data_IF_820801327215
#
_entry.id   IF_820801327215
#
_cell.length_a   1.000
_cell.length_b   1.000
_cell.length_c   1.000
_cell.angle_alpha   90.00
_cell.angle_beta   90.00
_cell.angle_gamma   90.00
#
_symmetry.space_group_name_H-M   'P 1'
#
loop_
_entity.id
_entity.type
_entity.pdbx_description
1 polymer ?
#
# COMPACT_ATOMS: atom_id res chain seq x y z
N UNK A 1 9.79 -16.61 6.71
CA UNK A 1 9.16 -16.00 7.81
C UNK A 1 9.38 -16.28 9.12
N UNK A 2 10.11 -16.15 9.89
CA UNK A 2 10.68 -17.09 11.20
C UNK A 2 9.55 -16.53 11.86
N UNK A 3 9.57 -16.81 13.21
CA UNK A 3 8.82 -16.60 14.87
C UNK A 3 9.22 -14.99 15.02
N UNK A 4 10.48 -14.24 14.89
CA UNK A 4 11.26 -13.38 15.14
C UNK A 4 10.41 -11.70 14.65
N UNK A 5 9.68 -11.97 13.69
CA UNK A 5 9.44 -11.09 12.23
C UNK A 5 7.76 -10.21 12.59
N UNK A 6 7.55 -10.83 14.08
CA UNK A 6 5.87 -10.03 14.97
C UNK A 6 6.12 -9.02 15.96
N UNK A 7 6.07 -8.23 15.55
CA UNK A 7 5.68 -6.96 16.81
C UNK A 7 4.52 -6.42 17.14
N UNK A 8 4.15 -5.80 17.70
CA UNK A 8 3.33 -5.46 18.66
C UNK A 8 2.59 -4.35 17.38
N UNK A 9 1.45 -5.31 16.93
CA UNK A 9 0.74 -4.21 15.91
C UNK A 9 -0.33 -3.40 16.02
N UNK A 10 -0.94 -2.18 15.25
CA UNK A 10 -2.25 -2.00 15.50
C UNK A 10 -3.33 -2.70 16.06
N UNK A 11 -3.44 -4.12 15.67
CA UNK A 11 -4.04 -4.75 16.47
C UNK A 11 -3.57 -6.52 16.87
N UNK A 12 -3.67 -7.06 18.21
CA UNK A 12 -2.36 -7.97 18.08
C UNK A 12 -1.26 -7.79 17.42
N UNK A 13 -1.03 -8.36 16.48
CA UNK A 13 0.56 -8.73 15.45
C UNK A 13 0.51 -7.46 14.97
N UNK A 14 1.65 -7.32 14.31
CA UNK A 14 2.14 -6.60 12.72
C UNK A 14 3.36 -7.82 12.46
N UNK A 15 3.33 -7.42 10.66
CA UNK A 15 4.48 -8.00 10.41
C UNK A 15 5.78 -6.56 10.55
N UNK A 16 6.50 -7.25 10.85
CA UNK A 16 7.92 -6.22 11.16
C UNK A 16 8.61 -6.48 9.79
N UNK A 17 8.75 -5.50 8.80
CA UNK A 17 9.49 -5.61 8.04
C UNK A 17 11.26 -5.02 7.95
N UNK A 18 11.58 -4.52 9.28
CA UNK A 18 12.74 -4.38 10.03
C UNK A 18 13.48 -5.35 10.77
N UNK A 19 12.95 -6.57 10.20
CA UNK A 19 14.32 -7.52 11.21
C UNK A 19 14.82 -8.33 10.42
N UNK A 20 16.38 -7.40 10.47
CA UNK A 20 17.57 -7.88 10.26
C UNK A 20 18.37 -8.23 8.99
N UNK A 21 17.38 -8.31 7.90
CA UNK A 21 17.67 -8.57 6.53
C UNK A 21 16.92 -7.42 5.74
N UNK A 22 17.68 -6.63 5.16
CA UNK A 22 16.83 -5.53 4.66
C UNK A 22 16.44 -6.23 3.08
N UNK A 23 15.48 -7.46 3.14
CA UNK A 23 14.94 -8.06 2.42
C UNK A 23 13.68 -8.93 2.57
N UNK A 24 12.80 -8.43 3.35
CA UNK A 24 11.87 -9.28 3.90
C UNK A 24 10.48 -8.75 2.89
N UNK A 25 9.71 -9.69 2.86
CA UNK A 25 8.19 -9.44 1.94
C UNK A 25 7.41 -10.48 2.17
N UNK A 26 6.29 -10.49 2.15
CA UNK A 26 4.82 -11.07 2.20
C UNK A 26 4.64 -11.26 0.42
N UNK A 27 4.17 -12.60 0.12
CA UNK A 27 3.79 -12.74 -1.12
C UNK A 27 2.31 -13.24 -0.88
N UNK A 28 1.27 -12.55 -1.76
CA UNK A 28 -0.09 -13.56 -2.57
C UNK A 28 0.66 -14.60 -2.89
N UNK A 29 -0.77 -16.12 -3.33
CA UNK A 29 -0.38 -16.35 -4.74
C UNK A 29 -0.85 -15.60 -6.15
N UNK A 30 -1.04 -16.14 -6.97
CA UNK A 30 -1.26 -15.31 -8.54
C UNK A 30 -3.07 -15.31 -8.24
N UNK A 31 -3.28 -14.09 -8.57
CA UNK A 31 -4.87 -13.17 -8.13
C UNK A 31 -5.00 -11.91 -9.92
N UNK A 32 -5.87 -13.02 -10.48
CA UNK A 32 -6.16 -12.49 -11.75
C UNK A 32 -7.78 -11.85 -11.64
N UNK A 33 -7.82 -10.83 -10.85
CA UNK A 33 -9.81 -10.28 -10.51
C UNK A 33 -9.85 -9.11 -10.63
N UNK A 34 -8.97 -8.42 -11.04
CA UNK A 34 -8.84 -6.72 -11.35
C UNK A 34 -9.46 -6.74 -12.62
N UNK A 35 -11.05 -6.73 -13.11
CA UNK A 35 -11.38 -6.35 -13.86
C UNK A 35 -11.84 -4.88 -13.62
N UNK A 36 -11.84 -4.21 -15.18
CA UNK A 36 -12.54 -2.36 -15.26
C UNK A 36 -11.56 -1.76 -14.61
N UNK A 37 -10.51 -1.89 -14.44
CA UNK A 37 -9.33 -1.16 -13.63
C UNK A 37 -9.51 -0.59 -12.20
N UNK A 38 -10.49 -1.47 -11.38
CA UNK A 38 -10.80 -1.18 -10.13
C UNK A 38 -10.12 -2.21 -9.23
N UNK A 39 -9.34 -1.67 -8.22
CA UNK A 39 -8.84 -2.06 -6.74
C UNK A 39 -8.78 -1.11 -5.98
N UNK A 40 -8.81 -1.47 -4.88
CA UNK A 40 -8.72 -1.00 -4.03
C UNK A 40 -7.71 -1.48 -2.97
N UNK A 41 -6.02 -1.15 -2.42
CA UNK A 41 -5.67 -1.44 -1.58
C UNK A 41 -5.29 -0.67 0.25
N UNK A 42 -5.77 -1.41 1.37
CA UNK A 42 -5.69 -0.65 2.26
C UNK A 42 -4.60 -1.44 3.26
N UNK A 43 -3.89 -0.29 3.95
CA UNK A 43 -3.14 -1.16 5.31
C UNK A 43 -2.71 0.15 6.67
N UNK A 44 -2.36 -0.32 7.40
CA UNK A 44 -2.04 0.62 8.16
C UNK A 44 -0.19 0.23 8.58
N UNK A 45 0.24 0.95 8.27
CA UNK A 45 1.70 1.42 7.71
C UNK A 45 2.64 2.07 9.29
N UNK A 46 3.61 1.60 9.68
CA UNK A 46 4.36 2.53 10.52
C UNK A 46 5.68 2.72 9.57
N UNK A 47 6.19 3.49 9.40
CA UNK A 47 7.46 3.91 8.29
C UNK A 47 8.64 4.55 9.59
N UNK A 48 9.90 4.11 9.49
CA UNK A 48 10.85 3.98 10.32
C UNK A 48 11.69 5.47 9.69
N UNK A 49 11.56 5.35 8.62
CA UNK A 49 12.20 6.59 7.77
C UNK A 49 11.61 7.62 6.79
N UNK A 50 12.13 8.73 6.83
CA UNK A 50 11.72 9.76 5.42
C UNK A 50 13.12 9.59 4.00
N UNK A 51 13.88 8.98 4.45
CA UNK A 51 14.78 9.12 3.25
C UNK A 51 15.27 7.59 2.80
N UNK A 52 13.99 6.53 2.65
CA UNK A 52 14.21 5.44 1.90
C UNK A 52 12.68 5.80 1.10
N UNK A 53 12.91 5.05 -0.05
CA UNK A 53 12.01 4.52 -0.86
C UNK A 53 11.09 3.40 -0.46
N UNK A 54 9.64 2.84 0.02
CA UNK A 54 9.54 1.77 0.81
C UNK A 54 7.81 1.49 -0.39
N UNK A 55 8.00 0.04 -0.55
CA UNK A 55 7.08 -0.24 -0.69
C UNK A 55 5.93 -1.24 -0.20
N UNK A 56 4.61 -0.53 0.23
CA UNK A 56 3.66 -1.31 0.82
C UNK A 56 3.13 -2.34 0.25
N UNK A 57 3.21 -2.09 -1.28
CA UNK A 57 1.96 -3.19 -1.92
C UNK A 57 2.88 -3.00 -3.39
N UNK A 58 3.12 -3.80 -4.28
CA UNK A 58 3.25 -3.57 -5.52
C UNK A 58 2.23 -4.54 -6.19
N UNK A 59 1.76 -4.69 -7.28
CA UNK A 59 1.32 -5.61 -8.07
C UNK A 59 2.27 -5.65 -9.44
N UNK A 60 3.16 -7.18 -9.54
CA UNK A 60 3.48 -7.20 -10.94
C UNK A 60 3.15 -7.65 -12.27
N UNK A 61 3.06 -7.35 -13.60
CA UNK A 61 4.82 -5.83 -13.94
C UNK A 61 4.24 -4.63 -13.29
N UNK A 62 5.53 -4.32 -12.37
CA UNK A 62 5.52 -3.12 -11.86
C UNK A 62 5.64 -1.88 -13.46
N UNK A 63 4.96 -0.77 -12.95
CA UNK A 63 5.01 0.21 -13.91
C UNK A 63 3.79 -0.25 -15.67
N UNK A 64 3.16 -1.47 -15.32
CA UNK A 64 2.00 -1.59 -15.83
C UNK A 64 0.97 -1.62 -15.06
N UNK A 65 1.00 -2.30 -14.11
CA UNK A 65 0.25 -2.59 -12.74
C UNK A 65 0.26 -1.82 -11.46
N UNK A 66 -0.74 -1.31 -11.05
CA UNK A 66 -0.75 -0.66 -9.48
C UNK A 66 0.48 -0.65 -8.48
N UNK A 67 -0.02 -0.16 -7.77
CA UNK A 67 1.35 0.15 -6.67
C UNK A 67 0.88 1.44 -5.50
N UNK A 68 1.16 1.21 -4.32
CA UNK A 68 1.21 1.92 -3.25
C UNK A 68 2.60 1.85 -2.14
N UNK A 69 2.70 3.50 -2.35
CA UNK A 69 4.15 3.17 -1.76
C UNK A 69 4.79 4.72 -1.61
N UNK A 70 5.78 4.41 -0.46
CA UNK A 70 6.23 5.92 0.12
C UNK A 70 7.73 5.90 -0.55
N UNK A 71 7.69 7.28 -1.00
CA UNK A 71 8.88 8.35 -1.34
C UNK A 71 9.28 9.67 -0.57
N UNK A 72 10.18 9.68 0.05
CA UNK A 72 10.51 10.80 0.62
C UNK A 72 9.19 11.02 1.68
N UNK A 73 8.48 12.22 1.85
CA UNK A 73 7.90 12.76 2.47
C UNK A 73 6.30 12.48 1.97
N UNK A 74 6.08 11.71 0.85
CA UNK A 74 5.31 11.70 0.00
C UNK A 74 4.40 10.07 -0.24
N UNK A 75 3.12 9.92 0.06
CA UNK A 75 2.81 8.58 -0.58
C UNK A 75 2.02 8.48 -1.60
N UNK A 76 1.85 7.62 -2.50
CA UNK A 76 2.08 7.88 -4.26
C UNK A 76 1.08 6.18 -4.67
N UNK A 77 0.29 6.30 -5.43
CA UNK A 77 -0.86 5.47 -5.89
C UNK A 77 -1.10 5.89 -7.39
N UNK A 78 -1.00 4.27 -7.99
CA UNK A 78 -0.89 4.27 -8.67
C UNK A 78 -0.40 3.59 -10.11
N UNK A 79 0.25 3.09 -10.80
CA UNK A 79 0.33 2.38 -11.84
C UNK A 79 1.75 2.47 -12.90
N UNK A 80 1.79 4.57 -12.94
CA UNK A 80 3.07 4.66 -13.86
C UNK A 80 2.84 6.56 -13.58
N UNK A 81 1.98 6.70 -14.35
CA UNK A 81 1.95 8.34 -14.90
C UNK A 81 0.56 8.60 -15.91
N UNK A 82 -0.43 9.23 -15.43
CA UNK A 82 -0.15 10.05 -13.95
C UNK A 82 -0.27 9.28 -12.80
N UNK A 83 -0.06 9.57 -11.81
CA UNK A 83 -0.04 8.39 -10.28
C UNK A 83 -0.09 9.78 -9.55
N UNK A 84 -1.05 9.54 -8.56
CA UNK A 84 -1.46 10.13 -7.76
C UNK A 84 -0.14 10.32 -6.50
N UNK A 85 -0.24 11.84 -5.33
CA UNK A 85 0.10 11.70 -4.88
C UNK A 85 -0.24 12.41 -3.74
N UNK A 86 -0.07 12.46 -2.37
CA UNK A 86 -0.25 12.68 -1.19
C UNK A 86 0.79 13.03 -0.22
N UNK A 87 0.52 14.21 0.68
CA UNK A 87 1.71 14.25 1.34
C UNK A 87 1.45 13.32 2.65
N UNK A 88 2.52 12.40 3.08
CA UNK A 88 3.02 11.87 4.10
C UNK A 88 4.46 12.45 4.73
N UNK A 89 4.73 13.36 5.06
CA UNK A 89 5.59 13.98 6.20
C UNK A 89 6.21 13.40 7.95
N UNK A 90 6.84 14.14 8.32
CA UNK A 90 7.21 13.67 9.84
C UNK A 90 5.96 13.30 10.92
N UNK A 91 4.89 13.75 10.58
CA UNK A 91 3.87 14.04 11.24
C UNK A 91 3.35 12.24 11.80
N UNK A 92 3.60 11.33 10.36
CA UNK A 92 3.41 10.20 10.36
C UNK A 92 4.67 9.03 10.80
N UNK A 93 6.02 9.88 11.02
CA UNK A 93 7.08 8.63 11.61
C UNK A 93 6.81 7.88 12.41
N UNK A 94 7.47 6.71 12.82
CA UNK A 94 7.05 5.91 13.45
C UNK A 94 5.67 5.82 14.70
N UNK A 95 4.25 6.36 13.70
CA UNK A 95 3.29 6.61 13.75
C UNK A 95 2.48 5.90 12.87
N UNK A 96 1.32 4.57 13.25
CA UNK A 96 0.46 3.80 12.97
C UNK A 96 -0.29 4.60 12.22
N UNK A 97 -0.38 4.69 10.58
CA UNK A 97 -1.40 5.64 10.03
C UNK A 97 -2.04 4.59 8.90
N UNK A 98 -3.20 5.07 8.95
CA UNK A 98 -3.57 3.97 8.02
C UNK A 98 -3.96 4.93 6.59
N UNK A 99 -3.80 4.05 5.37
CA UNK A 99 -3.38 4.31 4.20
C UNK A 99 -4.33 3.46 2.97
N UNK A 100 -4.72 4.38 2.38
CA UNK A 100 -5.68 3.46 1.36
C UNK A 100 -5.66 3.95 -0.17
N UNK A 101 -5.45 3.33 -1.12
CA UNK A 101 -5.49 3.28 -2.38
C UNK A 101 -6.84 2.61 -3.02
N UNK A 102 -7.43 3.45 -4.06
CA UNK A 102 -8.56 3.32 -4.27
C UNK A 102 -8.40 3.52 -5.85
N UNK A 103 -8.87 2.55 -7.20
CA UNK A 103 -8.35 2.74 -8.59
C UNK A 103 -9.96 2.36 -8.78
N UNK A 104 -11.17 3.42 -9.48
CA UNK A 104 -12.14 3.19 -10.32
C UNK A 104 -11.86 3.58 -11.58
N UNK A 105 -11.70 2.58 -12.51
CA UNK A 105 -10.66 2.66 -13.72
C UNK A 105 -9.78 3.44 -14.28
N UNK A 106 -10.03 4.91 -14.40
CA UNK A 106 -8.83 5.82 -14.56
C UNK A 106 -9.05 7.07 -13.30
N UNK A 107 -10.17 6.54 -12.58
CA UNK A 107 -10.01 7.96 -11.25
C UNK A 107 -9.11 7.05 -9.98
N UNK A 108 -8.35 7.88 -10.04
CA UNK A 108 -7.34 7.05 -8.24
C UNK A 108 -8.27 7.93 -7.22
N UNK A 109 -8.10 7.79 -6.03
CA UNK A 109 -8.13 8.69 -4.89
C UNK A 109 -7.14 7.78 -3.42
N UNK A 110 -6.94 9.06 -2.96
CA UNK A 110 -5.76 8.30 -1.85
C UNK A 110 -6.31 8.99 -0.43
N UNK A 111 -6.59 7.88 0.89
CA UNK A 111 -6.87 8.31 1.94
C UNK A 111 -6.29 8.21 2.94
N UNK A 112 -6.00 9.19 3.86
CA UNK A 112 -4.93 8.82 5.35
C UNK A 112 -6.06 8.87 6.26
N UNK A 113 -5.94 7.92 7.44
CA UNK A 113 -6.62 7.55 8.27
C UNK A 113 -8.03 7.64 8.30
N UNK A 114 -8.70 7.44 6.78
CA UNK A 114 -10.14 7.71 6.53
C UNK A 114 -10.70 9.01 5.76
N UNK A 115 -9.69 9.82 5.52
CA UNK A 115 -9.82 11.14 4.95
C UNK A 115 -8.74 11.01 3.92
N UNK A 116 -9.80 11.07 2.47
CA UNK A 116 -9.08 11.67 1.29
C UNK A 116 -8.23 12.56 1.15
N UNK A 117 -7.42 12.87 0.89
CA UNK A 117 -6.25 13.65 0.29
C UNK A 117 -5.76 13.61 -0.76
N UNK A 118 -5.78 13.20 -1.72
CA UNK A 118 -5.81 13.32 -3.25
C UNK A 118 -6.94 12.64 -4.20
N UNK A 119 -7.18 13.17 -5.45
CA UNK A 119 -8.19 12.60 -6.29
C UNK A 119 -8.15 12.88 -7.48
N UNK A 120 -7.73 12.05 -8.34
CA UNK A 120 -7.82 12.82 -9.58
C UNK A 120 -7.39 11.78 -11.20
N UNK A 121 -7.36 11.86 -11.89
CA UNK A 121 -7.08 10.79 -13.10
C UNK A 121 -5.69 10.39 -13.42
N UNK A 122 -5.79 8.92 -12.86
CA UNK A 122 -4.30 8.03 -12.98
C UNK A 122 -4.06 7.07 -14.29
N UNK A 123 -3.32 6.79 -14.70
CA UNK A 123 -3.16 5.75 -15.44
C UNK A 123 -4.26 4.55 -15.50
N UNK A 124 -4.45 3.67 -16.03
CA UNK A 124 -4.89 2.13 -16.61
C UNK A 124 -3.89 1.23 -15.78
N UNK A 125 -4.20 0.23 -15.18
CA UNK A 125 -3.24 -0.53 -15.31
C UNK A 125 -3.83 -1.99 -16.14
N UNK A 126 -3.09 -2.85 -16.74
CA UNK A 126 -3.24 -3.83 -17.34
C UNK A 126 -3.34 -5.01 -16.69
N UNK A 127 -4.41 -5.62 -16.35
CA UNK A 127 -4.36 -6.36 -14.88
C UNK A 127 -3.71 -7.80 -15.77
N UNK A 128 -3.25 -8.52 -14.54
CA UNK A 128 -2.37 -9.43 -15.17
C UNK A 128 -1.98 -11.02 -13.48
N UNK A 129 -1.96 -12.13 -14.25
CA UNK A 129 -2.04 -13.16 -13.71
C UNK A 129 -0.74 -13.36 -12.37
N UNK A 130 0.22 -12.36 -12.29
CA UNK A 130 1.14 -12.05 -10.98
C UNK A 130 1.12 -11.80 -9.95
N UNK A 131 2.11 -12.43 -9.45
CA UNK A 131 1.65 -12.39 -7.57
C UNK A 131 1.70 -10.71 -7.11
N UNK A 132 1.27 -10.27 -6.09
CA UNK A 132 0.71 -9.45 -5.62
C UNK A 132 2.38 -9.23 -4.50
N UNK A 133 2.72 -8.14 -4.24
CA UNK A 133 4.08 -8.28 -3.25
C UNK A 133 3.88 -7.85 -1.81
N UNK A 134 4.19 -7.84 -0.97
CA UNK A 134 3.48 -6.72 0.01
C UNK A 134 5.05 -6.60 0.54
N UNK A 135 5.29 -5.08 0.92
CA UNK A 135 6.56 -4.43 1.69
C UNK A 135 7.74 -4.70 0.29
N UNK A 136 7.40 -4.88 -0.85
CA UNK A 136 8.44 -5.11 -1.68
C UNK A 136 8.26 -4.28 -3.65
N UNK A 137 8.81 -4.07 -3.84
CA UNK A 137 8.75 -3.52 -5.15
C UNK A 137 9.35 -5.00 -6.53
N UNK A 138 8.76 -5.32 -7.43
CA UNK A 138 8.27 -6.34 -8.05
C UNK A 138 9.23 -6.69 -8.65
N UNK A 139 10.52 -5.59 -9.07
CA UNK A 139 11.09 -5.22 -10.25
C UNK A 139 12.74 -5.31 -9.50
N UNK A 140 12.80 -5.11 -8.44
CA UNK A 140 13.97 -4.20 -7.89
C UNK A 140 14.28 -4.62 -6.34
N UNK A 141 15.07 -4.11 -5.86
CA UNK A 141 15.93 -3.90 -4.65
C UNK A 141 15.38 -3.27 -3.38
N UNK A 142 13.74 -2.51 -3.73
CA UNK A 142 13.19 -1.44 -3.09
C UNK A 142 12.29 -2.25 -1.77
N UNK A 143 12.63 -2.12 -0.60
CA UNK A 143 11.69 -3.09 0.59
C UNK A 143 11.06 -1.72 1.78
N UNK A 144 10.11 -2.13 1.56
CA UNK A 144 9.18 -1.11 2.96
C UNK A 144 10.26 -1.43 4.62
N UNK A 145 10.37 0.16 4.78
CA UNK A 145 11.35 -0.13 6.18
C UNK A 145 10.22 0.23 7.51
N UNK A 146 9.71 -0.68 8.10
CA UNK A 146 8.81 -0.36 9.02
C UNK A 146 8.07 -1.33 9.46
N UNK A 147 7.00 -1.23 10.04
CA UNK A 147 5.99 -2.21 10.10
C UNK A 147 4.74 -2.26 9.27
N UNK A 148 3.51 -3.25 8.59
CA UNK A 148 2.84 -3.13 8.19
C UNK A 148 1.78 -4.14 9.24
N UNK A 149 0.61 -3.64 8.92
CA UNK A 149 -0.04 -4.23 9.72
C UNK A 149 -1.59 -4.23 9.18
N UNK A 150 -2.54 -5.40 9.01
CA UNK A 150 -4.34 -5.38 8.68
C UNK A 150 -4.21 -5.38 6.97
N UNK A 151 -3.25 -5.60 6.76
CA UNK A 151 -3.34 -5.44 4.56
C UNK A 151 -4.68 -6.23 4.03
N UNK A 152 -5.30 -5.54 3.34
CA UNK A 152 -6.01 -5.97 2.55
C UNK A 152 -6.36 -5.65 1.20
N UNK A 153 -6.97 -5.89 0.15
CA UNK A 153 -7.00 -5.64 -0.92
C UNK A 153 -8.34 -6.13 -1.69
N UNK A 154 -9.07 -5.26 -1.77
CA UNK A 154 -10.33 -5.64 -3.06
C UNK A 154 -10.38 -5.65 -4.75
N UNK A 155 -11.16 -6.52 -4.95
CA UNK A 155 -11.03 -6.68 -6.80
C UNK A 155 -12.29 -5.24 -6.92
N UNK A 156 -12.46 -3.98 -6.30
CA UNK A 156 -13.12 -3.20 -6.43
C UNK A 156 -13.13 -1.77 -5.71
N UNK A 157 -13.53 -0.58 -6.40
CA UNK A 157 -13.08 0.66 -5.69
C UNK A 157 -14.15 0.69 -4.58
N UNK A 158 -13.85 0.98 -3.28
CA UNK A 158 -14.31 1.20 -2.05
C UNK A 158 -14.67 2.59 -2.28
N UNK A 159 -16.17 3.09 -1.83
CA UNK A 159 -16.12 4.05 -1.30
C UNK A 159 -16.33 5.03 -0.22
N UNK A 160 -16.28 6.12 -0.19
CA UNK A 160 -15.52 7.19 0.94
C UNK A 160 -15.87 6.22 2.18
N UNK A 161 -17.18 6.27 2.35
CA UNK A 161 -17.87 5.78 3.40
C UNK A 161 -17.21 4.40 4.09
N UNK A 162 -17.43 3.16 2.90
CA UNK A 162 -16.70 2.48 3.23
C UNK A 162 -14.66 1.95 3.90
N UNK A 163 -14.34 3.48 3.00
CA UNK A 163 -12.95 3.61 3.52
C UNK A 163 -13.06 4.04 5.09
N UNK A 164 -13.88 5.19 5.43
CA UNK A 164 -14.21 5.04 7.15
C UNK A 164 -14.39 4.35 7.52
N UNK A 165 -15.79 3.41 7.07
CA UNK A 165 -15.74 2.75 8.26
C UNK A 165 -14.75 1.66 8.32
N UNK A 166 -13.67 0.79 7.46
CA UNK A 166 -12.26 0.22 7.40
C UNK A 166 -11.35 0.91 8.49
N UNK A 167 -11.22 2.73 8.58
CA UNK A 167 -10.69 3.32 9.00
C UNK A 167 -11.04 2.69 10.77
N UNK A 168 -12.45 2.95 11.26
CA UNK A 168 -12.93 3.44 12.76
C UNK A 168 -12.95 1.69 13.04
N UNK A 169 -12.83 0.56 12.03
CA UNK A 169 -13.43 -0.64 12.24
C UNK A 169 -11.95 -1.45 12.81
N UNK A 170 -10.62 -0.67 12.34
CA UNK A 170 -9.36 -0.98 12.41
C UNK A 170 -8.40 -0.23 13.42
N UNK A 171 -9.25 0.73 14.34
CA UNK A 171 -8.69 1.61 15.14
C UNK A 171 -8.50 0.67 16.65
#
# INVERSE_FOLDING_TARGET
MENSDWVTGKRGKALDFDGGSSSEYATTGSFSQFSGGKVTASAWVKKAANSQNGFIVSKSPVNTNWQLFLQGTALYWGAVSPQLSCGFGDQYLDVWTHVVGVQDGTTGQIYINGVQCASGTIGAFTESSSAILIGKHSANNYYFSGSIDEFRIYSRALSATEVLQLYNMSQ
#
